data_IF_598718952485
#
_entry.id   IF_598718952485
#
_cell.length_a   1.000
_cell.length_b   1.000
_cell.length_c   1.000
_cell.angle_alpha   90.00
_cell.angle_beta   90.00
_cell.angle_gamma   90.00
#
_symmetry.space_group_name_H-M   'P 1'
#
loop_
_entity.id
_entity.type
_entity.pdbx_description
1 polymer ?
#
# COMPACT_ATOMS: atom_id res chain seq x y z
N UNK A 1 2.28 -15.70 -24.99
CA UNK A 1 2.90 -15.20 -23.65
C UNK A 1 3.33 -14.27 -23.89
N UNK A 2 2.92 -13.33 -22.65
CA UNK A 2 3.70 -11.84 -22.76
C UNK A 2 5.28 -12.11 -22.72
N UNK A 3 5.85 -11.53 -23.45
CA UNK A 3 7.64 -11.34 -23.65
C UNK A 3 7.96 -10.13 -22.30
N UNK A 4 8.78 -10.47 -21.53
CA UNK A 4 9.09 -9.55 -20.10
C UNK A 4 9.78 -8.50 -20.95
N UNK A 5 11.06 -8.75 -21.90
CA UNK A 5 11.65 -7.89 -22.39
C UNK A 5 10.64 -7.02 -23.02
N UNK A 6 9.98 -7.19 -23.99
CA UNK A 6 9.11 -5.95 -24.53
C UNK A 6 8.30 -5.41 -24.08
N UNK A 7 7.93 -5.63 -22.93
CA UNK A 7 6.89 -4.85 -21.82
C UNK A 7 7.75 -4.00 -20.93
N UNK A 8 8.80 -4.44 -20.55
CA UNK A 8 9.50 -3.57 -20.12
C UNK A 8 10.43 -2.18 -21.27
N UNK A 9 10.60 -2.91 -22.37
CA UNK A 9 10.79 -1.80 -22.93
C UNK A 9 10.16 -0.70 -23.59
N UNK A 10 9.01 -1.67 -23.61
CA UNK A 10 7.77 -0.57 -23.96
C UNK A 10 7.51 0.50 -22.78
N UNK A 11 7.54 -0.09 -21.48
CA UNK A 11 7.41 1.07 -20.46
C UNK A 11 8.33 1.62 -20.44
N UNK A 12 9.56 1.61 -20.91
CA UNK A 12 10.73 2.74 -20.76
C UNK A 12 10.39 3.34 -21.99
N UNK A 13 10.28 3.04 -23.15
CA UNK A 13 10.23 4.13 -24.17
C UNK A 13 8.96 5.23 -23.98
N UNK A 14 8.14 4.91 -23.85
CA UNK A 14 6.43 5.06 -23.69
C UNK A 14 6.48 5.76 -22.42
N UNK A 15 7.32 6.05 -21.13
CA UNK A 15 7.28 6.70 -20.30
C UNK A 15 6.58 7.66 -20.12
N UNK A 16 6.94 8.46 -20.59
CA UNK A 16 6.23 9.90 -20.47
C UNK A 16 5.35 9.96 -21.25
N UNK A 17 4.14 9.32 -21.92
CA UNK A 17 3.13 8.96 -22.54
C UNK A 17 2.00 8.04 -21.37
N UNK A 18 2.66 7.55 -20.47
CA UNK A 18 2.44 6.55 -19.89
C UNK A 18 2.34 7.18 -18.71
N UNK A 19 2.93 7.78 -17.66
CA UNK A 19 3.15 8.48 -16.48
C UNK A 19 1.67 9.49 -16.28
N UNK A 20 1.63 10.62 -17.38
CA UNK A 20 0.42 11.01 -17.18
C UNK A 20 -1.31 10.15 -17.37
N UNK A 21 -0.87 9.49 -17.80
CA UNK A 21 -2.00 8.49 -17.96
C UNK A 21 -2.58 7.59 -16.41
N UNK A 22 -1.72 7.52 -15.79
CA UNK A 22 -1.20 6.71 -14.53
C UNK A 22 -2.55 7.63 -13.87
N UNK A 23 -1.91 8.99 -13.44
CA UNK A 23 -3.21 9.75 -12.62
C UNK A 23 -4.67 9.47 -13.10
N UNK A 24 -4.80 9.42 -14.49
CA UNK A 24 -6.22 9.16 -14.79
C UNK A 24 -6.61 8.14 -14.65
N UNK A 25 -5.70 7.30 -14.58
CA UNK A 25 -6.61 5.15 -14.08
C UNK A 25 -6.53 5.17 -12.51
N UNK A 26 -5.87 6.81 -11.88
CA UNK A 26 -5.91 5.96 -10.36
C UNK A 26 -7.56 6.62 -10.03
N UNK A 27 -8.15 7.30 -10.87
CA UNK A 27 -9.33 7.88 -10.97
C UNK A 27 -10.19 6.95 -11.46
N UNK A 28 -10.51 6.06 -12.13
CA UNK A 28 -10.93 5.01 -12.92
C UNK A 28 -10.65 4.54 -14.36
N UNK A 29 -11.63 4.42 -15.38
CA UNK A 29 -11.27 3.34 -16.38
C UNK A 29 -11.27 4.57 -17.41
N UNK A 30 -10.63 4.93 -18.37
CA UNK A 30 -10.96 5.74 -19.43
C UNK A 30 -11.36 4.86 -20.97
N UNK A 31 -12.52 5.72 -21.57
CA UNK A 31 -12.70 4.70 -22.91
C UNK A 31 -11.72 5.16 -24.03
N UNK A 32 -12.17 4.55 -24.97
CA UNK A 32 -10.84 4.73 -26.52
C UNK A 32 -10.64 6.02 -26.72
N UNK A 33 -11.72 6.74 -26.95
CA UNK A 33 -11.92 8.20 -27.10
C UNK A 33 -10.55 9.03 -26.42
N UNK A 34 -11.35 8.74 -24.61
CA UNK A 34 -10.45 9.33 -23.93
C UNK A 34 -8.75 9.55 -24.11
N UNK A 35 -8.64 8.00 -24.20
CA UNK A 35 -7.42 7.65 -24.76
C UNK A 35 -6.59 8.59 -25.61
N UNK A 36 -7.51 8.32 -26.94
CA UNK A 36 -7.14 8.86 -27.84
C UNK A 36 -6.51 10.77 -27.84
N UNK A 37 -7.59 11.10 -27.16
CA UNK A 37 -7.32 12.78 -27.22
C UNK A 37 -6.39 12.66 -26.41
N UNK A 38 -5.70 11.94 -25.11
CA UNK A 38 -4.95 11.84 -24.21
C UNK A 38 -3.55 12.21 -24.94
N UNK A 39 -3.11 10.78 -25.84
CA UNK A 39 -2.53 10.68 -26.70
C UNK A 39 -2.33 11.47 -27.86
N UNK A 40 -3.11 12.14 -28.48
CA UNK A 40 -2.97 13.09 -29.53
C UNK A 40 -2.19 14.68 -28.67
N UNK A 41 -3.04 14.91 -27.53
CA UNK A 41 -2.57 16.18 -26.87
C UNK A 41 -1.23 16.08 -26.41
N UNK A 42 -0.46 14.88 -26.26
CA UNK A 42 0.98 14.60 -25.77
C UNK A 42 2.11 14.52 -26.93
N UNK A 43 1.05 13.83 -28.36
CA UNK A 43 2.11 13.61 -29.67
C UNK A 43 1.41 14.46 -30.50
N UNK A 44 1.52 15.82 -30.28
CA UNK A 44 1.25 16.61 -31.81
C UNK A 44 1.30 16.58 -32.95
N UNK A 45 2.87 16.00 -33.23
CA UNK A 45 2.90 15.51 -34.81
C UNK A 45 2.66 14.06 -35.16
N UNK A 46 1.96 12.96 -33.95
CA UNK A 46 1.68 12.27 -34.13
C UNK A 46 0.33 11.68 -35.38
N UNK A 47 0.32 10.92 -36.15
CA UNK A 47 -1.14 10.61 -36.74
C UNK A 47 -1.89 9.62 -35.74
N UNK A 48 -3.62 10.10 -36.17
CA UNK A 48 -4.53 9.06 -35.53
C UNK A 48 -3.94 7.53 -35.97
N UNK A 49 -3.37 7.26 -36.72
CA UNK A 49 -2.44 6.06 -37.62
C UNK A 49 -1.86 5.30 -36.14
N UNK A 50 -0.77 6.73 -35.89
CA UNK A 50 0.19 6.07 -35.23
C UNK A 50 -0.61 5.75 -33.94
N UNK A 51 -1.31 6.59 -33.15
CA UNK A 51 -2.03 6.83 -31.89
C UNK A 51 -2.59 5.28 -31.89
N UNK A 52 -3.67 4.92 -33.10
CA UNK A 52 -4.00 3.53 -32.99
C UNK A 52 -2.44 2.45 -32.98
N UNK A 53 -2.23 2.61 -33.62
CA UNK A 53 -0.94 1.28 -33.28
C UNK A 53 -0.47 1.25 -32.21
N UNK A 54 -0.10 2.51 -31.05
CA UNK A 54 0.22 2.03 -29.92
C UNK A 54 -0.56 1.63 -28.87
N UNK A 55 -1.62 1.82 -29.03
CA UNK A 55 -3.04 1.71 -28.49
C UNK A 55 -3.00 -0.07 -28.66
N UNK A 56 -2.69 -0.82 -29.85
CA UNK A 56 -3.02 -1.80 -30.15
C UNK A 56 -1.47 -2.30 -29.34
N UNK A 57 -0.85 -2.04 -29.78
CA UNK A 57 0.82 -2.52 -29.13
C UNK A 57 0.51 -2.33 -27.49
N UNK A 58 -0.15 -1.41 -26.82
CA UNK A 58 0.10 -1.49 -25.12
C UNK A 58 -1.43 -2.81 -24.69
N UNK A 59 -2.10 -2.76 -25.93
CA UNK A 59 -2.87 -3.87 -25.28
C UNK A 59 -2.44 -5.31 -25.67
N UNK A 60 -1.62 -5.22 -26.62
CA UNK A 60 -0.90 -6.85 -27.13
C UNK A 60 0.18 -7.06 -25.73
N UNK A 61 0.46 -5.86 -24.74
CA UNK A 61 1.60 -6.22 -24.33
C UNK A 61 0.95 -6.28 -22.91
N UNK A 62 -0.31 -6.41 -22.79
CA UNK A 62 -1.16 -6.38 -21.80
C UNK A 62 -0.46 -5.33 -20.80
N UNK A 63 -0.50 -4.49 -21.11
CA UNK A 63 -0.18 -2.69 -20.01
C UNK A 63 -1.93 -2.17 -20.15
N UNK A 64 -2.12 -2.45 -21.30
CA UNK A 64 -3.90 -2.15 -21.30
C UNK A 64 -4.26 -2.85 -21.40
N UNK A 65 -5.61 -3.18 -20.48
CA UNK A 65 -6.63 -4.61 -20.39
C UNK A 65 -7.83 -3.85 -20.72
N UNK A 66 -8.87 -4.29 -21.09
CA UNK A 66 -10.19 -4.30 -21.45
C UNK A 66 -11.31 -4.01 -20.52
N UNK A 67 -11.93 -3.36 -20.32
CA UNK A 67 -12.89 -3.54 -18.62
C UNK A 67 -14.03 -4.78 -19.48
N UNK A 68 -14.31 -5.28 -18.42
CA UNK A 68 -14.92 -6.49 -18.17
C UNK A 68 -16.33 -5.79 -18.78
N UNK A 69 -16.86 -6.45 -19.61
CA UNK A 69 -18.34 -6.10 -20.48
C UNK A 69 -18.18 -4.74 -20.69
N UNK A 70 -17.44 -3.98 -21.36
CA UNK A 70 -17.42 -2.55 -21.73
C UNK A 70 -15.71 -2.61 -22.61
N UNK A 71 -15.77 -3.41 -23.49
CA UNK A 71 -14.88 -3.61 -24.63
C UNK A 71 -13.99 -2.04 -24.61
N UNK A 72 -14.90 -1.02 -25.11
CA UNK A 72 -14.65 0.65 -25.40
C UNK A 72 -14.11 1.22 -24.19
N UNK A 73 -13.48 0.67 -23.12
CA UNK A 73 -13.42 0.96 -22.03
C UNK A 73 -11.96 0.49 -21.40
N UNK A 74 -10.66 1.18 -20.61
CA UNK A 74 -9.98 0.23 -20.48
C UNK A 74 -9.43 0.64 -19.49
N UNK A 75 -8.41 -0.28 -18.28
CA UNK A 75 -7.58 0.42 -17.21
C UNK A 75 -6.53 -0.50 -17.46
N UNK A 76 -5.42 0.07 -16.46
CA UNK A 76 -3.85 -0.55 -16.99
C UNK A 76 -4.01 -2.32 -16.37
N UNK A 77 -3.12 -3.09 -16.77
CA UNK A 77 -2.92 -4.31 -15.94
C UNK A 77 -2.99 -3.84 -14.47
N UNK A 78 -3.03 -4.45 -13.26
CA UNK A 78 -3.22 -4.20 -12.23
C UNK A 78 -1.63 -4.03 -11.77
N UNK A 79 -0.74 -5.25 -12.67
CA UNK A 79 0.69 -5.84 -12.31
C UNK A 79 1.68 -4.25 -12.70
N UNK A 80 1.44 -3.84 -13.67
CA UNK A 80 1.50 -2.89 -14.34
C UNK A 80 1.52 -1.56 -13.69
N UNK A 81 0.19 -1.43 -13.16
CA UNK A 81 0.03 -0.35 -12.48
C UNK A 81 0.50 -0.20 -11.56
N UNK A 82 0.91 -1.39 -10.42
CA UNK A 82 1.40 -0.87 -9.17
C UNK A 82 2.90 -0.93 -9.52
N UNK A 83 3.36 -1.56 -10.37
CA UNK A 83 4.99 -1.20 -10.93
C UNK A 83 5.33 0.44 -11.14
N UNK A 84 4.24 1.01 -12.22
CA UNK A 84 4.41 2.11 -12.21
C UNK A 84 4.03 3.54 -11.16
N UNK A 85 3.49 2.91 -10.30
CA UNK A 85 2.95 3.45 -8.94
C UNK A 85 4.20 3.31 -8.49
N UNK A 86 5.23 2.43 -7.95
CA UNK A 86 6.27 1.94 -7.44
C UNK A 86 7.76 3.29 -7.92
N UNK A 87 7.45 3.60 -9.05
CA UNK A 87 8.53 4.27 -9.75
C UNK A 87 8.29 5.47 -10.02
N UNK A 88 6.89 5.51 -9.68
CA UNK A 88 6.03 6.95 -9.63
C UNK A 88 6.52 7.41 -8.33
N UNK A 89 7.08 7.00 -7.59
CA UNK A 89 6.87 6.92 -5.90
C UNK A 89 5.60 7.60 -5.24
N UNK A 90 4.30 6.82 -6.21
CA UNK A 90 2.99 7.10 -5.59
C UNK A 90 2.64 6.36 -4.17
N UNK A 91 2.67 6.68 -2.94
CA UNK A 91 2.42 5.81 -2.12
C UNK A 91 1.13 6.00 -2.00
N UNK A 92 0.57 4.86 -2.28
CA UNK A 92 -1.30 4.57 -2.14
C UNK A 92 -1.61 3.69 -0.59
N UNK A 93 -2.27 4.75 0.27
CA UNK A 93 -2.11 3.90 1.40
C UNK A 93 -3.49 2.86 1.58
N UNK A 94 -2.58 2.00 1.62
CA UNK A 94 -3.57 0.74 1.81
C UNK A 94 -4.72 0.81 2.66
N UNK A 95 -5.29 -0.74 3.01
CA UNK A 95 -6.59 -0.81 4.13
C UNK A 95 -5.70 -1.30 5.17
N UNK A 96 -6.33 -0.88 6.37
CA UNK A 96 -5.60 -1.44 7.12
C UNK A 96 -5.28 -3.13 7.68
N UNK A 97 -6.07 -3.46 7.06
CA UNK A 97 -7.43 -5.43 7.20
C UNK A 97 -6.26 -5.70 5.92
N UNK A 98 -5.36 -4.94 5.18
CA UNK A 98 -4.45 -5.94 4.37
C UNK A 98 -3.27 -6.51 5.28
N UNK A 99 -2.80 -5.81 6.61
CA UNK A 99 -1.82 -6.25 7.15
C UNK A 99 -2.20 -7.23 8.01
N UNK A 100 -3.27 -7.07 8.62
CA UNK A 100 -4.03 -7.92 9.55
C UNK A 100 -4.32 -9.33 8.29
N UNK A 101 -4.60 -9.23 7.49
CA UNK A 101 -4.36 -10.46 6.38
C UNK A 101 -3.31 -10.74 5.99
N UNK A 102 -2.00 -10.38 6.26
CA UNK A 102 -1.25 -10.56 5.81
C UNK A 102 -0.40 -11.78 7.06
N UNK A 103 -0.73 -11.52 8.49
CA UNK A 103 -0.44 -11.54 9.55
C UNK A 103 -1.24 -13.13 10.36
N UNK A 104 -2.67 -13.15 9.74
CA UNK A 104 -3.25 -14.16 9.41
C UNK A 104 -2.45 -15.28 8.89
N UNK A 105 -1.44 -14.86 7.47
CA UNK A 105 -0.90 -15.34 7.06
C UNK A 105 0.49 -16.34 7.49
N UNK A 106 1.07 -15.10 8.12
CA UNK A 106 2.35 -15.71 8.82
C UNK A 106 2.09 -16.71 10.01
N UNK A 107 0.56 -16.51 10.60
CA UNK A 107 0.11 -17.55 11.62
C UNK A 107 0.08 -19.16 11.74
N UNK A 108 -0.81 -18.69 9.98
CA UNK A 108 -0.83 -20.14 9.74
C UNK A 108 0.33 -20.56 9.07
N UNK A 109 1.67 -19.77 8.57
CA UNK A 109 2.96 -20.63 8.52
C UNK A 109 3.69 -21.15 9.60
N UNK A 110 3.31 -20.37 10.24
CA UNK A 110 4.06 -21.07 11.70
C UNK A 110 3.46 -22.33 12.37
N UNK A 111 1.92 -22.36 11.67
CA UNK A 111 1.53 -24.04 12.23
C UNK A 111 2.14 -25.13 11.30
N UNK A 112 2.14 -24.95 10.17
CA UNK A 112 2.89 -25.99 9.32
C UNK A 112 4.19 -25.71 9.44
N UNK A 113 4.78 -24.84 9.57
CA UNK A 113 6.43 -24.92 10.46
C UNK A 113 6.50 -25.91 11.57
N UNK A 114 5.05 -25.69 12.77
CA UNK A 114 5.23 -26.73 13.89
C UNK A 114 5.03 -28.18 13.08
N UNK A 115 4.26 -28.61 12.68
CA UNK A 115 3.75 -29.39 12.26
C UNK A 115 4.77 -30.66 11.24
N UNK A 116 5.60 -29.56 10.14
CA UNK A 116 6.50 -30.28 9.75
C UNK A 116 7.98 -30.39 10.24
N UNK A 117 7.82 -29.88 11.19
CA UNK A 117 9.10 -29.98 12.16
C UNK A 117 8.93 -31.47 13.29
N UNK A 118 7.66 -31.34 13.52
CA UNK A 118 6.68 -32.68 14.43
C UNK A 118 7.20 -34.02 13.73
N UNK A 119 6.49 -33.69 12.48
CA UNK A 119 6.98 -35.11 11.61
C UNK A 119 8.60 -35.55 11.04
N UNK A 120 9.37 -34.40 11.47
CA UNK A 120 11.06 -34.45 10.71
C UNK A 120 10.55 -34.35 9.23
N UNK A 121 9.91 -33.30 9.25
CA UNK A 121 10.31 -33.50 7.31
C UNK A 121 11.18 -31.56 6.99
N UNK A 122 12.28 -32.42 7.13
CA UNK A 122 13.26 -30.74 6.65
C UNK A 122 13.29 -30.50 5.77
N UNK A 123 12.54 -31.24 4.31
CA UNK A 123 12.65 -30.25 3.49
C UNK A 123 11.21 -29.54 3.27
N UNK A 124 9.86 -29.79 3.90
CA UNK A 124 8.84 -29.09 3.77
C UNK A 124 9.20 -27.73 5.22
N UNK A 125 9.72 -28.58 6.15
CA UNK A 125 10.34 -27.07 7.04
C UNK A 125 10.84 -25.61 6.75
N UNK A 126 12.29 -26.07 5.65
CA UNK A 126 13.30 -25.31 4.84
C UNK A 126 11.97 -24.46 4.20
N UNK A 127 10.94 -25.47 3.20
CA UNK A 127 10.11 -24.55 2.63
C UNK A 127 9.26 -23.55 3.34
N UNK A 128 8.55 -24.04 3.94
CA UNK A 128 7.74 -22.74 5.24
C UNK A 128 8.63 -21.75 5.40
N UNK A 129 9.42 -22.24 5.81
CA UNK A 129 10.71 -21.02 6.37
C UNK A 129 10.77 -19.61 5.32
N UNK A 130 10.94 -20.39 3.91
CA UNK A 130 11.42 -19.12 3.05
C UNK A 130 10.12 -18.64 3.05
N UNK A 131 8.60 -19.71 2.68
CA UNK A 131 7.43 -19.14 2.39
C UNK A 131 6.84 -17.54 3.70
N UNK A 132 7.69 -17.78 4.84
CA UNK A 132 7.38 -17.22 6.18
C UNK A 132 8.26 -16.02 6.09
N UNK A 133 9.32 -16.28 5.49
CA UNK A 133 10.57 -15.14 5.46
C UNK A 133 10.69 -14.32 4.01
N UNK A 134 9.16 -14.35 3.13
CA UNK A 134 9.04 -13.85 1.90
C UNK A 134 7.99 -13.50 2.48
N UNK A 135 7.06 -13.56 3.44
CA UNK A 135 5.86 -12.99 3.55
C UNK A 135 6.20 -11.97 4.58
N UNK A 136 7.36 -12.07 5.46
CA UNK A 136 7.57 -10.84 6.76
C UNK A 136 8.26 -9.40 5.80
N UNK A 137 8.73 -9.76 4.53
CA UNK A 137 9.05 -8.74 3.44
C UNK A 137 8.22 -8.14 3.09
N UNK A 138 7.11 -8.91 2.41
CA UNK A 138 5.96 -8.34 1.87
C UNK A 138 5.41 -7.35 3.23
N UNK A 139 5.24 -7.99 4.56
CA UNK A 139 4.41 -6.93 5.69
C UNK A 139 5.13 -5.74 5.71
N UNK A 140 6.86 -5.75 5.68
CA UNK A 140 7.91 -4.49 5.92
C UNK A 140 7.62 -3.11 4.66
N UNK A 141 7.41 -4.05 3.79
CA UNK A 141 7.06 -3.61 2.24
C UNK A 141 6.41 -2.74 2.21
N UNK A 142 4.59 -3.35 2.48
CA UNK A 142 3.34 -2.27 2.80
C UNK A 142 3.91 -1.30 4.12
N UNK A 143 4.37 -1.50 5.18
CA UNK A 143 4.80 -0.72 6.15
C UNK A 143 5.47 0.59 5.66
N UNK A 144 6.88 0.25 4.82
CA UNK A 144 6.97 1.58 4.70
C UNK A 144 6.31 2.06 3.60
N UNK A 145 5.56 1.22 2.32
CA UNK A 145 5.13 2.01 1.60
C UNK A 145 3.99 3.68 2.18
N UNK A 146 3.27 2.45 3.10
CA UNK A 146 2.22 3.28 4.09
C UNK A 146 2.68 4.46 4.88
N UNK A 147 3.70 4.48 5.47
CA UNK A 147 4.43 5.37 6.06
C UNK A 147 5.10 6.55 4.92
N UNK A 148 5.28 5.89 3.59
CA UNK A 148 5.68 7.52 2.83
C UNK A 148 4.12 7.97 1.85
N UNK A 149 2.90 6.91 2.07
CA UNK A 149 1.85 7.89 2.24
C UNK A 149 1.01 8.41 2.86
N UNK A 150 1.29 8.41 4.44
CA UNK A 150 1.33 9.20 5.28
C UNK A 150 1.81 10.46 5.57
N UNK A 151 3.11 10.31 5.37
CA UNK A 151 4.17 11.56 4.75
C UNK A 151 3.31 12.55 3.76
N UNK A 152 3.08 11.97 2.66
CA UNK A 152 2.52 12.40 1.55
C UNK A 152 0.81 13.32 2.03
N UNK A 153 0.18 12.76 2.52
CA UNK A 153 -0.66 13.20 3.20
C UNK A 153 -1.05 14.12 4.34
N UNK A 154 0.31 14.50 5.17
CA UNK A 154 0.65 15.35 6.33
C UNK A 154 1.09 16.44 4.94
N UNK A 155 2.42 16.66 4.17
CA UNK A 155 2.99 17.45 3.17
C UNK A 155 1.35 18.24 2.40
N UNK A 156 0.67 17.02 1.89
CA UNK A 156 -0.77 18.22 1.34
C UNK A 156 -1.63 18.92 2.16
N UNK A 157 -1.71 18.81 3.68
CA UNK A 157 -2.02 19.72 4.49
C UNK A 157 -1.21 20.57 5.12
N UNK A 158 -0.30 20.58 5.09
CA UNK A 158 0.52 21.96 5.34
C UNK A 158 0.47 22.67 4.15
N UNK A 159 1.02 22.33 2.80
CA UNK A 159 1.43 23.14 1.58
C UNK A 159 0.09 24.41 1.13
N UNK A 160 0.49 25.62 0.95
CA UNK A 160 0.17 26.62 0.76
C UNK A 160 -0.44 26.67 -0.17
N UNK A 161 -0.95 25.71 -1.42
CA UNK A 161 -1.18 25.78 -2.37
C UNK A 161 -2.62 25.72 -2.83
N UNK A 162 -3.17 26.72 -3.42
CA UNK A 162 -3.96 27.11 -3.45
C UNK A 162 -5.17 26.28 -4.59
N UNK A 163 -4.41 25.26 -4.80
CA UNK A 163 -5.46 24.16 -5.75
C UNK A 163 -6.27 23.24 -5.08
N UNK A 164 -6.19 23.38 -4.33
CA UNK A 164 -6.66 22.22 -3.23
C UNK A 164 -7.39 22.97 -2.02
N UNK A 165 -8.23 23.22 -1.93
CA UNK A 165 -9.44 23.93 -0.62
C UNK A 165 -8.56 23.59 0.81
N UNK A 166 -8.07 24.34 2.00
CA UNK A 166 -8.10 23.86 3.25
C UNK A 166 -8.83 22.94 3.53
N UNK A 167 -10.85 22.96 3.77
CA UNK A 167 -11.31 22.14 3.73
C UNK A 167 -10.95 20.18 3.80
N UNK A 168 -11.01 20.32 1.78
CA UNK A 168 -10.90 19.40 1.28
C UNK A 168 -9.05 18.85 2.03
N UNK A 169 -8.15 19.32 2.47
CA UNK A 169 -7.50 19.02 2.94
C UNK A 169 -7.14 18.49 4.12
N UNK A 170 -7.68 19.20 4.76
CA UNK A 170 -8.32 18.63 6.67
C UNK A 170 -9.27 17.03 6.10
N UNK A 171 -9.55 17.13 5.57
CA UNK A 171 -10.74 16.20 5.41
C UNK A 171 -9.73 14.89 5.04
N UNK A 172 -8.99 14.90 4.39
CA UNK A 172 -8.20 13.86 3.68
C UNK A 172 -7.44 13.40 5.29
N UNK A 173 -6.67 14.38 6.06
CA UNK A 173 -5.95 14.16 7.37
C UNK A 173 -7.19 13.22 7.69
N UNK A 174 -8.54 13.87 8.18
CA UNK A 174 -9.51 12.95 9.16
C UNK A 174 -9.60 11.69 8.98
N UNK A 175 -10.09 11.85 7.67
CA UNK A 175 -10.34 10.16 6.92
C UNK A 175 -9.31 9.26 7.21
N UNK A 176 -8.01 9.52 6.64
CA UNK A 176 -6.36 9.35 6.87
C UNK A 176 -6.60 8.32 8.62
N UNK A 177 -6.43 9.49 9.66
CA UNK A 177 -6.22 9.38 10.74
C UNK A 177 -7.40 8.34 11.50
N UNK A 178 -8.56 8.21 10.85
CA UNK A 178 -9.67 7.08 11.53
C UNK A 178 -9.96 5.82 10.61
N UNK A 179 -9.41 5.87 9.22
CA UNK A 179 -9.53 4.73 8.76
C UNK A 179 -7.95 3.87 8.51
N UNK A 180 -6.96 4.50 8.61
CA UNK A 180 -5.77 3.87 8.91
C UNK A 180 -5.15 4.24 10.25
N UNK A 181 -4.65 4.93 10.73
CA UNK A 181 -4.05 5.19 12.00
C UNK A 181 -4.38 4.72 13.03
N UNK A 182 -5.83 4.58 13.23
CA UNK A 182 -6.84 4.56 14.53
C UNK A 182 -6.87 2.85 14.60
N UNK A 183 -7.04 2.50 13.44
CA UNK A 183 -6.96 0.86 13.09
C UNK A 183 -5.47 0.05 13.72
N UNK A 184 -4.45 1.13 13.03
CA UNK A 184 -2.91 0.51 13.32
C UNK A 184 -2.56 0.73 14.84
N UNK A 185 -3.29 1.70 15.40
CA UNK A 185 -2.52 1.84 16.79
C UNK A 185 -3.49 0.41 17.75
N UNK A 186 -4.70 0.09 17.29
CA UNK A 186 -5.43 -0.92 17.99
C UNK A 186 -4.67 -2.41 17.69
N UNK A 187 -4.15 -2.52 16.09
CA UNK A 187 -3.69 -3.97 15.88
C UNK A 187 -2.18 -3.53 16.49
N UNK A 188 -1.35 -2.30 16.83
CA UNK A 188 -0.08 -2.94 17.29
C UNK A 188 0.07 -2.40 18.10
N UNK A 189 -1.26 -2.27 19.29
CA UNK A 189 -1.16 -1.97 20.85
C UNK A 189 -0.54 -3.62 21.32
N UNK A 190 -0.35 -3.42 22.57
CA UNK A 190 0.50 -5.17 23.42
C UNK A 190 -0.61 -5.97 23.22
N UNK A 191 -1.84 -6.17 23.37
CA UNK A 191 -2.53 -6.96 23.37
C UNK A 191 -3.23 -7.01 21.78
N UNK A 192 -2.78 -6.34 21.09
CA UNK A 192 -2.97 -5.94 19.47
C UNK A 192 -2.77 -7.60 18.97
N UNK A 193 -3.40 -7.48 17.97
CA UNK A 193 -3.61 -8.48 16.70
C UNK A 193 -2.24 -9.10 16.00
N UNK A 194 -1.72 -7.37 16.06
CA UNK A 194 -0.36 -7.86 15.58
C UNK A 194 0.26 -7.84 16.64
N UNK A 195 0.76 -7.27 17.70
CA UNK A 195 1.88 -8.35 18.85
C UNK A 195 1.52 -9.72 18.98
N UNK A 196 0.77 -10.58 19.03
CA UNK A 196 0.09 -11.48 19.49
C UNK A 196 0.40 -12.63 18.17
N UNK A 197 0.48 -11.97 16.87
CA UNK A 197 0.62 -12.32 15.56
C UNK A 197 1.96 -13.10 15.49
N UNK A 198 3.01 -11.90 16.36
CA UNK A 198 4.42 -12.24 16.11
C UNK A 198 4.79 -12.51 17.04
N UNK A 199 4.25 -12.45 18.29
CA UNK A 199 4.79 -13.46 19.40
C UNK A 199 4.57 -15.37 18.91
N UNK A 200 3.23 -15.57 18.53
CA UNK A 200 3.52 -16.72 17.93
C UNK A 200 4.25 -17.50 17.02
N UNK A 201 4.95 -16.84 16.32
CA UNK A 201 5.53 -17.14 15.59
C UNK A 201 6.65 -17.18 16.22
N UNK A 202 7.47 -16.04 16.40
CA UNK A 202 8.40 -15.96 17.26
C UNK A 202 8.58 -17.35 18.36
N UNK A 203 7.66 -17.43 18.80
CA UNK A 203 7.37 -18.97 19.92
C UNK A 203 7.33 -20.12 19.21
N UNK A 204 7.52 -20.26 17.86
CA UNK A 204 7.51 -21.40 17.10
C UNK A 204 9.11 -21.45 16.42
N UNK A 205 9.57 -20.27 16.45
CA UNK A 205 10.70 -20.25 15.85
C UNK A 205 11.70 -20.56 16.81
N UNK A 206 11.77 -20.33 17.88
CA UNK A 206 12.20 -19.68 19.58
C UNK A 206 12.57 -21.82 19.43
N UNK A 207 11.23 -22.69 19.93
CA UNK A 207 11.08 -23.67 20.00
C UNK A 207 12.13 -24.59 18.72
N UNK A 208 11.47 -24.46 17.61
CA UNK A 208 12.70 -25.15 17.02
C UNK A 208 14.39 -25.03 16.99
N UNK A 209 14.61 -23.68 17.46
CA UNK A 209 16.09 -23.67 17.52
C UNK A 209 16.75 -24.20 18.57
N UNK A 210 16.06 -24.14 19.55
CA UNK A 210 16.04 -24.80 21.09
C UNK A 210 16.63 -26.41 20.74
N UNK A 211 15.25 -27.04 19.97
CA UNK A 211 15.36 -28.69 19.79
C UNK A 211 16.42 -29.11 18.94
N UNK A 212 16.07 -28.10 17.53
CA UNK A 212 17.48 -28.62 16.45
C UNK A 212 18.78 -28.26 17.77
N UNK A 213 19.16 -27.83 18.34
CA UNK A 213 20.08 -28.07 19.56
C UNK A 213 20.65 -29.57 20.00
N UNK A 214 19.18 -29.67 20.05
CA UNK A 214 19.34 -30.99 21.09
C UNK A 214 19.04 -32.11 20.38
N UNK A 215 18.39 -32.05 19.36
CA UNK A 215 18.22 -33.10 18.28
C UNK A 215 18.58 -33.40 17.41
N UNK A 216 19.28 -32.18 16.88
CA UNK A 216 20.12 -32.53 15.62
C UNK A 216 19.54 -31.84 14.51
N UNK A 217 20.26 -31.09 13.57
CA UNK A 217 19.73 -30.27 12.84
C UNK A 217 18.40 -30.84 11.85
N UNK A 218 17.56 -30.58 11.18
CA UNK A 218 16.56 -30.68 10.31
C UNK A 218 16.33 -29.41 8.94
N UNK A 219 17.44 -27.96 9.29
CA UNK A 219 16.56 -27.48 8.36
C UNK A 219 18.35 -26.62 8.37
N UNK A 220 18.63 -25.61 8.09
CA UNK A 220 19.81 -24.89 8.33
C UNK A 220 19.79 -23.84 9.49
N UNK A 221 20.21 -23.84 9.89
CA UNK A 221 20.34 -22.61 11.20
C UNK A 221 20.47 -21.15 10.90
N UNK A 222 21.11 -21.10 9.57
CA UNK A 222 21.05 -19.79 9.24
C UNK A 222 19.80 -19.32 8.71
N UNK A 223 19.34 -20.13 7.55
CA UNK A 223 17.76 -19.90 7.43
C UNK A 223 16.85 -19.12 8.58
N UNK A 224 17.05 -20.23 9.89
CA UNK A 224 15.81 -20.09 10.88
C UNK A 224 16.43 -19.06 11.81
N UNK A 225 17.35 -18.62 11.96
CA UNK A 225 17.57 -16.97 12.82
C UNK A 225 17.82 -16.00 11.67
N UNK A 226 18.23 -15.75 10.66
CA UNK A 226 17.99 -14.63 9.87
C UNK A 226 15.66 -14.69 9.80
N UNK A 227 15.15 -15.80 9.29
CA UNK A 227 13.65 -15.84 9.39
C UNK A 227 13.41 -15.16 11.36
N UNK A 228 14.25 -15.31 12.17
CA UNK A 228 13.35 -14.83 13.68
C UNK A 228 14.49 -13.83 13.69
N UNK A 229 15.22 -13.36 13.21
CA UNK A 229 15.71 -11.81 13.68
C UNK A 229 14.40 -10.82 12.47
N UNK A 230 14.13 -11.14 11.72
CA UNK A 230 13.05 -10.20 10.78
C UNK A 230 12.14 -10.02 11.21
N UNK A 231 11.23 -10.97 11.74
CA UNK A 231 10.16 -11.48 12.59
C UNK A 231 10.31 -9.95 13.34
N UNK A 232 11.89 -10.17 14.40
CA UNK A 232 11.43 -8.86 15.07
C UNK A 232 12.14 -7.35 14.90
N UNK A 233 12.30 -7.34 13.58
CA UNK A 233 12.17 -6.05 12.70
C UNK A 233 11.25 -5.31 12.24
N UNK A 234 10.66 -6.31 11.65
CA UNK A 234 9.23 -6.11 11.37
C UNK A 234 8.12 -5.87 12.21
N UNK A 235 8.12 -6.35 13.67
CA UNK A 235 8.11 -5.94 14.71
C UNK A 235 8.25 -4.47 15.36
N UNK A 236 9.56 -4.35 15.08
CA UNK A 236 9.99 -2.70 15.40
C UNK A 236 10.30 -1.86 14.50
N UNK A 237 9.78 -2.40 13.31
CA UNK A 237 9.37 -1.40 12.25
C UNK A 237 7.89 -0.78 12.09
N UNK A 238 6.63 -1.66 12.64
CA UNK A 238 5.66 -1.29 12.73
C UNK A 238 5.49 -0.52 14.00
N UNK A 239 5.87 -0.46 14.86
CA UNK A 239 5.65 0.20 16.02
C UNK A 239 6.52 1.80 15.66
N UNK A 240 7.62 1.74 15.26
CA UNK A 240 8.27 3.14 14.60
C UNK A 240 7.65 3.85 13.71
N UNK A 241 6.84 2.92 12.90
CA UNK A 241 6.34 3.66 11.92
C UNK A 241 5.18 4.30 12.29
N UNK A 242 4.56 3.67 13.29
CA UNK A 242 3.15 3.87 13.81
C UNK A 242 3.31 5.18 14.62
N UNK A 243 4.37 5.55 15.66
CA UNK A 243 4.95 6.42 15.89
C UNK A 243 4.83 7.36 15.29
N UNK A 244 5.63 7.40 13.55
CA UNK A 244 6.42 8.50 13.06
C UNK A 244 4.95 8.95 12.41
N UNK A 245 3.47 8.21 11.83
CA UNK A 245 3.00 8.65 11.87
C UNK A 245 1.78 9.10 12.47
N UNK A 246 1.90 8.84 13.82
CA UNK A 246 1.04 10.05 15.23
C UNK A 246 1.63 11.06 15.31
N UNK A 247 2.70 11.07 15.30
CA UNK A 247 3.64 12.35 15.33
C UNK A 247 3.37 13.34 13.70
N UNK A 248 3.24 12.77 13.01
CA UNK A 248 2.91 13.97 11.86
C UNK A 248 1.45 14.20 12.15
N UNK A 249 0.48 13.43 11.79
CA UNK A 249 -1.11 13.66 11.63
C UNK A 249 -1.67 13.93 12.83
N UNK A 250 -1.35 13.56 14.39
CA UNK A 250 -1.96 14.15 15.29
C UNK A 250 -2.24 15.64 15.41
N UNK A 251 -0.94 16.18 15.11
CA UNK A 251 -1.27 17.90 15.73
C UNK A 251 -2.28 18.11 14.12
N UNK A 252 -2.28 18.05 13.04
CA UNK A 252 -3.26 18.49 11.74
C UNK A 252 -4.60 17.72 11.72
N UNK A 253 -4.80 16.48 12.93
CA UNK A 253 -6.21 16.19 13.15
C UNK A 253 -6.53 17.32 14.07
N UNK A 254 -6.01 17.74 14.85
CA UNK A 254 -6.48 18.62 16.43
C UNK A 254 -6.72 20.04 15.60
N UNK A 255 -5.81 20.46 14.95
CA UNK A 255 -5.86 21.28 13.60
C UNK A 255 -7.22 21.85 13.13
N UNK A 256 -7.88 20.86 12.11
CA UNK A 256 -8.83 20.30 11.79
C UNK A 256 -10.11 20.19 12.66
N UNK A 257 -9.94 19.85 13.65
CA UNK A 257 -10.90 19.62 14.36
C UNK A 257 -11.25 21.28 15.49
N UNK A 258 -10.34 22.02 15.49
CA UNK A 258 -10.59 23.14 15.75
C UNK A 258 -11.23 24.03 15.46
N UNK A 259 -10.52 24.27 13.55
CA UNK A 259 -10.82 24.89 12.55
C UNK A 259 -12.43 24.69 12.56
N UNK A 260 -12.74 23.42 12.40
CA UNK A 260 -14.64 22.65 12.28
C UNK A 260 -15.24 23.88 13.44
N UNK A 261 -14.80 23.26 14.68
CA UNK A 261 -15.32 23.89 15.94
C UNK A 261 -15.40 25.36 15.63
N UNK A 262 -14.56 26.21 15.51
CA UNK A 262 -14.50 27.75 15.43
C UNK A 262 -15.81 28.40 14.28
N UNK A 263 -15.76 27.21 12.50
CA UNK A 263 -16.49 27.59 11.47
C UNK A 263 -18.23 27.19 12.10
N UNK A 264 -18.20 26.12 12.38
CA UNK A 264 -19.65 25.98 13.10
C UNK A 264 -20.30 27.06 14.77
N UNK A 265 -19.11 27.59 15.05
CA UNK A 265 -19.31 28.46 16.42
C UNK A 265 -19.94 29.66 15.86
N UNK A 266 -19.33 29.98 14.45
CA UNK A 266 -19.50 31.16 13.89
C UNK A 266 -20.71 31.17 13.24
N UNK A 267 -20.94 30.05 11.99
CA UNK A 267 -22.24 29.73 12.04
C UNK A 267 -23.48 30.07 12.43
N UNK A 268 -23.22 29.43 13.89
CA UNK A 268 -24.52 29.36 14.95
C UNK A 268 -24.46 30.97 15.61
N UNK A 269 -23.66 31.76 15.54
CA UNK A 269 -23.51 33.05 16.02
C UNK A 269 -24.38 33.52 14.99
N UNK A 270 -23.98 33.93 13.44
CA UNK A 270 -24.42 34.76 12.23
C UNK A 270 -26.14 33.83 12.70
N UNK A 271 -26.51 32.64 12.67
CA UNK A 271 -27.77 32.26 12.62
C UNK A 271 -28.20 33.09 13.93
N UNK A 272 -27.85 33.34 15.24
CA UNK A 272 -28.75 33.85 16.13
C UNK A 272 -28.94 35.56 15.49
N UNK A 273 -27.88 36.02 15.20
CA UNK A 273 -27.41 37.25 15.04
C UNK A 273 -28.58 37.52 13.79
N UNK A 274 -28.77 36.79 12.80
CA UNK A 274 -30.04 37.25 11.83
C UNK A 274 -31.16 36.86 11.87
N UNK A 275 -31.18 35.64 12.88
CA UNK A 275 -32.55 35.40 14.16
C UNK A 275 -33.06 36.70 14.54
N UNK A 276 -32.03 37.98 15.37
CA UNK A 276 -32.59 38.54 16.37
C UNK A 276 -32.37 40.09 15.44
N UNK A 277 -32.50 40.09 14.08
CA UNK A 277 -32.75 41.03 13.31
C UNK A 277 -31.76 41.95 13.34
N UNK A 278 -30.92 41.60 13.58
CA UNK A 278 -29.19 42.55 13.49
C UNK A 278 -28.72 42.36 12.26
#
# INVERSE_FOLDING_TARGET
MIEPKRVLRALAEHWTLLEPLCERFDAGTLSLIELRHQLAAQLPEGTPTDITALLDQWIRLDILVPVAKSPNRFELNAQIHDFLAYLRREHRLGLCLEIEAYLRHLERLAGHIQDAFEIRDGQDLARQLRLLDMRVRDVLKKLANDEQALIGVADRAKTSDRQIPLRQRYAEVLATWDEYVEPMIQLVAADGAFEQGVYRVEQVLMKLLGEQQRLGQLVDDDLLLRTHARILEMQSTAQLTLRHARELLLPLREEARRHNAVTRGAALALSAIRKKGL
#
